data_IF_647645258852
#
_entry.id   IF_647645258852
#
_cell.length_a   1.000
_cell.length_b   1.000
_cell.length_c   1.000
_cell.angle_alpha   90.00
_cell.angle_beta   90.00
_cell.angle_gamma   90.00
#
_symmetry.space_group_name_H-M   'P 1'
#
loop_
_entity.id
_entity.type
_entity.pdbx_description
1 polymer ?
#
# COMPACT_ATOMS: atom_id res chain seq x y z
N UNK A 1 -17.95 -22.62 -22.97
CA UNK A 1 -18.94 -22.16 -21.49
C UNK A 1 -18.37 -21.21 -20.68
N UNK A 2 -18.15 -19.92 -21.00
CA UNK A 2 -17.50 -18.74 -19.72
C UNK A 2 -17.80 -19.05 -18.85
N UNK A 3 -16.86 -19.65 -17.92
CA UNK A 3 -16.95 -19.89 -15.91
C UNK A 3 -16.55 -18.56 -15.56
N UNK A 4 -18.02 -17.84 -14.87
CA UNK A 4 -17.61 -16.43 -14.44
C UNK A 4 -16.83 -16.52 -13.59
N UNK A 5 -15.89 -15.38 -14.16
CA UNK A 5 -14.75 -14.78 -13.37
C UNK A 5 -16.00 -13.96 -12.49
N UNK A 6 -16.04 -13.38 -11.49
CA UNK A 6 -16.84 -12.50 -10.29
C UNK A 6 -16.23 -11.09 -10.99
N UNK A 7 -17.14 -10.14 -12.05
CA UNK A 7 -17.48 -9.04 -11.98
C UNK A 7 -17.22 -8.45 -11.55
N UNK A 8 -15.90 -7.40 -11.10
CA UNK A 8 -15.94 -6.52 -10.08
C UNK A 8 -16.81 -5.65 -10.08
N UNK A 9 -17.74 -5.41 -9.15
CA UNK A 9 -18.86 -4.51 -9.23
C UNK A 9 -18.52 -3.10 -9.23
N UNK A 10 -19.11 -1.93 -9.80
CA UNK A 10 -18.57 -0.95 -10.19
C UNK A 10 -17.37 -0.70 -10.75
N UNK A 11 -16.36 -2.03 -11.79
CA UNK A 11 -15.35 -1.93 -12.64
C UNK A 11 -15.69 -0.41 -12.98
N UNK A 12 -16.66 0.26 -13.94
CA UNK A 12 -16.34 0.78 -14.74
C UNK A 12 -16.05 2.95 -13.64
N UNK A 13 -16.57 2.81 -12.49
CA UNK A 13 -16.49 4.03 -11.37
C UNK A 13 -14.99 3.37 -10.98
N UNK A 14 -14.50 1.91 -10.57
CA UNK A 14 -13.09 2.18 -10.23
C UNK A 14 -12.29 2.37 -11.32
N UNK A 15 -12.22 2.50 -12.35
CA UNK A 15 -11.41 2.88 -13.46
C UNK A 15 -11.76 4.07 -13.84
N UNK A 16 -12.45 4.56 -13.71
CA UNK A 16 -12.31 6.01 -13.67
C UNK A 16 -12.24 7.28 -12.22
N UNK A 17 -12.01 6.08 -11.55
CA UNK A 17 -10.79 6.85 -10.01
C UNK A 17 -9.69 6.45 -10.03
N UNK A 18 -9.33 5.29 -10.67
CA UNK A 18 -7.87 4.77 -10.83
C UNK A 18 -7.33 5.99 -11.49
N UNK A 19 -8.13 6.23 -13.16
CA UNK A 19 -7.28 7.38 -14.38
C UNK A 19 -7.38 8.83 -13.24
N UNK A 20 -8.31 9.29 -12.41
CA UNK A 20 -8.39 10.03 -11.47
C UNK A 20 -6.96 10.32 -10.94
N UNK A 21 -7.09 9.58 -10.03
CA UNK A 21 -5.52 8.98 -9.12
C UNK A 21 -4.34 9.34 -9.96
N UNK A 22 -4.43 8.16 -11.17
CA UNK A 22 -3.20 8.45 -11.61
C UNK A 22 -2.77 9.78 -12.39
N UNK A 23 -4.40 10.48 -12.71
CA UNK A 23 -3.66 11.83 -13.39
C UNK A 23 -3.60 12.76 -12.43
N UNK A 24 -4.21 13.15 -11.29
CA UNK A 24 -3.89 14.12 -9.98
C UNK A 24 -2.29 13.70 -9.65
N UNK A 25 -1.89 12.47 -8.87
CA UNK A 25 -0.75 11.72 -9.01
C UNK A 25 0.36 12.31 -9.72
N UNK A 26 0.24 12.31 -11.03
CA UNK A 26 1.41 12.34 -11.82
C UNK A 26 1.60 14.36 -11.58
N UNK A 27 0.24 14.68 -12.35
CA UNK A 27 0.02 16.14 -12.26
C UNK A 27 0.63 16.64 -10.76
N UNK A 28 1.04 16.45 -9.61
CA UNK A 28 1.54 16.57 -8.63
C UNK A 28 2.91 16.12 -8.49
N UNK A 29 3.32 15.20 -9.22
CA UNK A 29 5.41 15.06 -9.82
C UNK A 29 5.45 16.03 -10.96
N UNK A 30 4.90 16.31 -11.73
CA UNK A 30 4.68 17.27 -12.53
C UNK A 30 4.94 19.26 -12.41
N UNK A 31 3.83 19.14 -11.20
CA UNK A 31 4.26 20.34 -10.81
C UNK A 31 5.27 20.58 -9.75
N UNK A 32 5.74 19.60 -9.22
CA UNK A 32 6.55 19.79 -8.22
C UNK A 32 8.15 20.18 -8.67
N UNK A 33 8.00 18.94 -9.73
CA UNK A 33 9.76 19.50 -11.17
C UNK A 33 9.51 21.04 -11.69
N UNK A 34 8.19 21.64 -12.00
CA UNK A 34 8.05 22.96 -12.44
C UNK A 34 8.04 23.49 -11.40
N UNK A 35 8.10 23.38 -10.52
CA UNK A 35 8.09 24.21 -9.45
C UNK A 35 9.89 24.76 -8.75
N UNK A 36 10.72 23.21 -9.19
CA UNK A 36 11.95 23.46 -8.35
C UNK A 36 12.39 23.53 -9.53
N UNK A 37 12.51 23.52 -11.10
CA UNK A 37 13.24 24.35 -12.55
C UNK A 37 12.59 25.20 -12.53
N UNK A 38 11.21 26.16 -12.47
CA UNK A 38 10.81 27.14 -12.76
C UNK A 38 11.58 28.67 -11.82
N UNK A 39 11.15 28.11 -10.75
CA UNK A 39 10.87 28.95 -9.34
C UNK A 39 12.38 28.76 -8.59
N UNK A 40 12.81 27.58 -8.54
CA UNK A 40 14.10 27.40 -7.35
C UNK A 40 15.17 27.14 -7.87
N UNK A 41 15.73 27.21 -9.08
CA UNK A 41 16.93 27.28 -9.46
C UNK A 41 17.40 26.21 -9.74
N UNK A 42 16.56 25.19 -9.87
CA UNK A 42 16.97 23.81 -10.38
C UNK A 42 17.70 22.86 -9.55
N UNK A 43 18.32 21.78 -9.60
CA UNK A 43 18.93 20.69 -8.77
C UNK A 43 20.59 20.64 -9.09
N UNK A 44 21.29 20.37 -7.91
CA UNK A 44 22.51 19.87 -7.37
C UNK A 44 22.44 18.89 -6.05
N UNK A 45 23.67 19.05 -6.25
CA UNK A 45 24.78 17.91 -5.06
C UNK A 45 25.63 18.26 -4.52
N UNK A 46 25.76 19.73 -3.77
CA UNK A 46 26.81 20.63 -3.76
C UNK A 46 26.53 21.28 -2.16
N UNK A 47 25.66 20.66 -1.37
CA UNK A 47 25.42 20.98 0.08
C UNK A 47 24.09 22.71 0.06
N UNK A 48 23.70 23.17 -1.83
CA UNK A 48 23.54 24.47 -1.85
C UNK A 48 22.05 24.45 -1.64
N UNK A 49 21.05 25.31 -1.73
CA UNK A 49 19.60 25.25 -1.70
C UNK A 49 19.33 24.48 -3.14
N UNK A 50 20.22 24.09 -4.05
CA UNK A 50 19.61 23.00 -5.11
C UNK A 50 19.47 21.92 -4.79
N UNK A 51 20.51 21.75 -3.66
CA UNK A 51 20.35 20.28 -3.07
C UNK A 51 19.52 19.98 -2.38
N UNK A 52 18.86 20.87 -1.72
CA UNK A 52 17.67 20.83 -0.87
C UNK A 52 16.21 20.54 -1.84
N UNK A 53 16.04 21.07 -2.88
CA UNK A 53 15.29 20.90 -3.91
C UNK A 53 15.19 19.69 -4.24
N UNK A 54 15.67 18.84 -4.08
CA UNK A 54 15.77 17.61 -4.34
C UNK A 54 14.28 16.74 -3.59
N UNK A 55 14.96 17.52 -2.00
CA UNK A 55 13.84 16.88 -0.51
C UNK A 55 12.43 16.72 -1.25
N UNK A 56 11.64 18.06 -1.75
CA UNK A 56 10.47 17.88 -2.31
C UNK A 56 10.04 17.55 -3.36
N UNK A 57 10.35 16.91 -4.65
CA UNK A 57 10.51 16.49 -5.34
C UNK A 57 10.69 14.97 -5.39
N UNK A 58 11.78 14.93 -4.75
CA UNK A 58 11.92 12.88 -4.08
C UNK A 58 10.55 12.58 -3.01
N UNK A 59 10.10 13.34 -2.19
CA UNK A 59 9.31 12.70 -1.27
C UNK A 59 8.26 12.86 -2.09
N UNK A 60 7.32 13.68 -3.07
CA UNK A 60 6.10 13.38 -3.39
C UNK A 60 6.07 12.64 -4.59
N UNK A 61 7.59 11.88 -5.32
CA UNK A 61 7.43 11.30 -6.48
C UNK A 61 7.08 9.77 -6.01
N UNK A 62 8.01 9.56 -4.35
CA UNK A 62 8.48 8.20 -3.75
C UNK A 62 7.31 7.74 -2.82
N UNK A 63 7.41 9.24 -1.72
CA UNK A 63 6.07 8.89 -0.75
C UNK A 63 4.55 9.05 -0.98
N UNK A 64 4.62 9.74 -1.75
CA UNK A 64 3.40 10.07 -1.71
C UNK A 64 2.21 9.05 -3.40
N UNK A 65 3.29 9.52 -4.76
CA UNK A 65 3.05 8.90 -5.65
C UNK A 65 2.81 7.56 -5.59
N UNK A 66 4.37 6.84 -5.52
CA UNK A 66 4.28 5.57 -5.42
C UNK A 66 4.36 5.02 -4.58
N UNK A 67 4.04 5.59 -3.22
CA UNK A 67 3.78 4.81 -1.91
C UNK A 67 2.12 4.09 -2.29
N UNK A 68 1.51 5.53 -2.70
CA UNK A 68 -0.26 5.35 -2.94
C UNK A 68 -0.62 4.24 -3.97
N UNK A 69 0.52 4.45 -4.93
CA UNK A 69 -0.03 2.93 -6.19
C UNK A 69 0.02 2.21 -4.99
N UNK A 70 1.46 1.86 -4.39
CA UNK A 70 1.54 0.43 -3.94
C UNK A 70 0.66 0.04 -3.04
N UNK A 71 -0.42 1.04 -2.17
CA UNK A 71 -1.50 0.75 -1.59
C UNK A 71 -2.52 0.19 -1.96
N UNK A 72 -2.93 0.46 -3.45
CA UNK A 72 -4.18 -0.23 -3.68
C UNK A 72 -3.18 -0.78 -5.00
N UNK A 73 -2.31 -1.44 -5.40
CA UNK A 73 -1.84 -2.57 -6.09
C UNK A 73 -2.69 -3.75 -6.58
N UNK A 74 -3.10 -4.40 -5.02
CA UNK A 74 -4.03 -5.62 -4.69
C UNK A 74 -5.62 -5.30 -5.23
N UNK A 75 -5.67 -4.28 -5.34
CA UNK A 75 -7.13 -3.95 -6.09
C UNK A 75 -7.29 -3.82 -7.51
N UNK A 76 -6.43 -3.55 -7.87
CA UNK A 76 -6.30 -4.12 -9.75
C UNK A 76 -7.34 -5.37 -9.70
N UNK A 77 -8.15 -5.11 -10.73
CA UNK A 77 -8.97 -6.20 -11.14
C UNK A 77 -8.70 -7.11 -12.03
N UNK A 78 -7.81 -6.62 -13.01
CA UNK A 78 -7.11 -7.57 -14.20
C UNK A 78 -5.56 -8.28 -13.42
N UNK A 79 -5.28 -7.94 -11.97
CA UNK A 79 -4.26 -8.56 -11.14
C UNK A 79 -4.75 -9.60 -10.85
N UNK A 80 -6.30 -10.20 -10.41
CA UNK A 80 -6.88 -10.62 -9.50
C UNK A 80 -6.92 -12.09 -9.64
N UNK A 81 -6.39 -12.68 -11.24
CA UNK A 81 -5.94 -14.04 -11.56
C UNK A 81 -4.13 -14.26 -11.34
N UNK A 82 -3.60 -13.23 -11.03
CA UNK A 82 -2.45 -13.39 -11.45
C UNK A 82 -1.44 -13.71 -9.84
N UNK A 83 -0.60 -14.62 -10.05
CA UNK A 83 -0.32 -15.27 -8.73
C UNK A 83 -0.13 -14.04 -7.44
N UNK A 84 -0.52 -14.46 -6.09
CA UNK A 84 -0.63 -13.95 -5.07
C UNK A 84 1.08 -13.35 -4.47
N UNK A 85 1.92 -14.27 -4.87
CA UNK A 85 3.11 -13.92 -4.48
C UNK A 85 4.01 -12.92 -5.58
N UNK A 86 3.30 -13.15 -6.43
CA UNK A 86 4.01 -11.67 -7.84
C UNK A 86 3.39 -10.46 -7.17
N UNK A 87 2.08 -10.62 -6.87
CA UNK A 87 1.39 -9.39 -6.61
C UNK A 87 2.49 -8.63 -4.96
N UNK A 88 2.48 -9.52 -4.37
CA UNK A 88 4.00 -9.45 -2.76
C UNK A 88 5.00 -8.60 -3.36
N UNK A 89 5.43 -9.15 -4.34
CA UNK A 89 6.64 -8.83 -5.07
C UNK A 89 6.38 -7.26 -5.43
N UNK A 90 5.46 -7.16 -6.29
CA UNK A 90 5.36 -5.65 -6.57
C UNK A 90 4.99 -5.00 -5.32
N UNK A 91 3.53 -5.00 -4.80
CA UNK A 91 3.83 -4.31 -3.70
C UNK A 91 4.65 -3.79 -2.25
N UNK A 92 6.06 -4.82 -2.69
CA UNK A 92 6.91 -4.75 -1.46
C UNK A 92 7.86 -4.28 -2.12
N UNK A 93 8.12 -4.21 -3.78
CA UNK A 93 8.94 -3.41 -4.77
C UNK A 93 8.58 -1.92 -4.73
N UNK A 94 7.54 -1.42 -5.08
CA UNK A 94 7.09 -0.37 -4.89
C UNK A 94 7.62 0.75 -3.55
N UNK A 95 6.93 -0.48 -2.68
CA UNK A 95 7.33 0.28 -1.38
C UNK A 95 8.71 0.22 -1.28
N UNK A 96 9.66 -0.57 -1.43
CA UNK A 96 10.83 -0.26 -1.33
C UNK A 96 11.89 1.08 -2.01
N UNK A 97 11.07 1.23 -3.30
CA UNK A 97 11.62 1.82 -4.28
C UNK A 97 11.56 3.17 -3.75
N UNK A 98 10.23 3.48 -3.03
CA UNK A 98 9.27 5.03 -2.40
C UNK A 98 10.34 4.99 -1.41
N UNK A 99 10.86 3.91 -0.32
CA UNK A 99 11.67 4.11 0.74
C UNK A 99 13.55 4.71 0.23
N UNK A 100 13.47 3.84 -0.92
CA UNK A 100 15.11 4.41 -1.00
C UNK A 100 15.24 6.19 -1.95
N UNK A 101 13.87 6.63 -2.50
CA UNK A 101 14.08 8.23 -2.43
C UNK A 101 13.74 8.92 -1.61
N UNK A 102 12.49 7.92 -0.45
CA UNK A 102 12.41 8.76 0.69
C UNK A 102 13.93 8.86 1.41
N UNK A 103 15.01 8.30 1.35
CA UNK A 103 16.11 8.54 2.42
C UNK A 103 16.77 9.31 2.11
N UNK A 104 17.23 9.27 0.34
CA UNK A 104 17.63 10.69 -0.48
C UNK A 104 17.00 11.86 -0.50
N UNK A 105 15.79 11.63 -0.09
CA UNK A 105 15.19 12.73 -0.10
C UNK A 105 15.48 13.85 1.18
N UNK A 106 15.66 12.65 2.27
CA UNK A 106 16.18 13.65 3.81
C UNK A 106 17.64 13.60 3.53
N UNK A 107 18.59 12.36 3.68
CA UNK A 107 19.58 13.37 2.77
C UNK A 107 20.02 14.39 2.96
N UNK A 108 19.55 14.84 1.33
CA UNK A 108 19.51 16.35 0.63
C UNK A 108 19.13 17.36 1.30
N UNK A 109 18.47 17.08 2.19
CA UNK A 109 17.73 17.87 3.59
C UNK A 109 18.97 18.31 5.13
N UNK A 110 19.27 17.11 5.08
CA UNK A 110 20.52 17.48 6.34
C UNK A 110 21.64 17.86 5.66
N UNK A 111 22.34 17.55 4.50
CA UNK A 111 23.35 17.55 3.99
C UNK A 111 23.32 19.76 3.59
N UNK A 112 22.16 19.83 2.74
CA UNK A 112 21.83 21.40 2.92
C UNK A 112 22.11 21.73 4.25
N UNK A 113 21.18 21.44 5.26
CA UNK A 113 21.23 22.26 7.01
C UNK A 113 22.51 22.22 7.03
N UNK A 114 23.24 21.15 7.15
CA UNK A 114 24.77 21.11 7.94
C UNK A 114 25.49 21.97 7.26
N UNK A 115 25.55 22.16 5.68
CA UNK A 115 26.35 22.84 4.86
C UNK A 115 25.93 24.56 5.23
N UNK A 116 24.86 24.79 5.62
CA UNK A 116 24.57 26.02 5.33
C UNK A 116 24.19 26.39 7.40
N UNK A 117 25.12 25.86 8.14
CA UNK A 117 24.81 25.68 9.41
C UNK A 117 23.50 26.00 10.25
N UNK A 118 22.28 25.19 9.61
CA UNK A 118 20.58 25.44 10.06
C UNK A 118 20.44 24.40 10.96
N UNK A 119 19.72 24.88 12.08
CA UNK A 119 19.78 23.34 13.05
C UNK A 119 19.15 22.20 12.53
N UNK A 120 19.17 21.36 12.63
CA UNK A 120 18.00 20.07 12.20
C UNK A 120 17.07 19.83 13.13
N UNK A 121 16.04 19.37 13.03
CA UNK A 121 14.65 18.58 13.62
C UNK A 121 14.66 19.50 14.64
N UNK A 122 14.03 20.93 14.41
CA UNK A 122 13.74 21.93 15.22
C UNK A 122 12.03 22.26 14.84
N UNK A 123 11.42 21.95 13.75
CA UNK A 123 9.99 22.10 12.98
C UNK A 123 9.14 20.74 13.20
N UNK A 124 7.98 21.34 13.64
CA UNK A 124 7.14 19.93 13.72
C UNK A 124 7.07 19.05 11.97
N UNK A 125 7.27 19.94 11.11
CA UNK A 125 7.55 19.12 9.85
C UNK A 125 8.48 18.01 9.91
N UNK A 126 9.64 18.35 10.49
CA UNK A 126 10.77 17.53 10.76
C UNK A 126 10.36 16.31 11.42
N UNK A 127 9.73 16.63 12.55
CA UNK A 127 9.34 15.70 13.48
C UNK A 127 8.40 15.01 13.34
N UNK A 128 7.66 14.74 12.54
CA UNK A 128 6.23 14.20 12.47
C UNK A 128 6.92 13.38 10.86
N UNK A 129 7.44 14.20 9.94
CA UNK A 129 8.21 13.98 9.03
C UNK A 129 8.94 12.38 8.98
N UNK A 130 10.39 12.60 10.19
CA UNK A 130 10.96 11.42 10.46
C UNK A 130 10.62 10.49 11.26
N UNK A 131 9.29 10.71 12.27
CA UNK A 131 8.34 9.32 12.56
C UNK A 131 7.81 8.40 11.78
N UNK A 132 7.06 9.52 10.42
CA UNK A 132 6.88 8.47 9.11
C UNK A 132 7.62 8.07 8.39
N UNK A 133 8.69 8.26 8.53
CA UNK A 133 9.81 7.66 7.54
C UNK A 133 10.27 6.11 8.62
N UNK A 134 10.22 6.46 10.00
CA UNK A 134 10.80 5.54 11.11
C UNK A 134 9.71 4.01 10.69
N UNK A 135 8.43 4.62 11.11
CA UNK A 135 7.10 3.84 11.01
C UNK A 135 7.34 3.30 9.78
N UNK A 136 7.30 3.55 8.62
CA UNK A 136 7.72 3.43 7.15
C UNK A 136 8.99 2.35 6.78
N UNK A 137 9.99 2.42 7.60
CA UNK A 137 10.87 1.30 7.61
C UNK A 137 10.33 0.10 8.22
N UNK A 138 9.66 0.12 9.39
CA UNK A 138 9.34 -0.73 10.62
C UNK A 138 7.91 -1.67 9.99
N UNK A 139 7.15 -0.77 9.05
CA UNK A 139 5.85 -1.06 8.11
C UNK A 139 6.46 -2.33 6.99
N UNK A 140 7.82 -1.79 6.36
CA UNK A 140 8.64 -2.65 4.93
C UNK A 140 9.22 -3.70 5.92
N UNK A 141 10.09 -3.47 7.04
CA UNK A 141 10.88 -4.77 7.24
C UNK A 141 9.41 -5.74 7.87
N UNK A 142 8.70 -5.19 8.69
CA UNK A 142 7.52 -6.08 9.26
C UNK A 142 7.06 -6.87 8.13
N UNK A 143 6.68 -6.34 7.07
CA UNK A 143 5.94 -6.39 5.97
C UNK A 143 6.08 -7.70 5.29
N UNK A 144 7.87 -7.64 4.91
CA UNK A 144 8.87 -8.40 4.00
C UNK A 144 8.85 -10.01 4.91
N UNK A 145 8.85 -9.92 6.14
CA UNK A 145 9.26 -10.48 7.04
C UNK A 145 8.22 -11.39 7.29
N UNK A 146 6.78 -11.24 7.28
CA UNK A 146 5.94 -11.55 7.93
C UNK A 146 5.04 -11.96 6.67
N UNK A 147 4.87 -11.45 5.66
CA UNK A 147 3.76 -11.16 4.68
C UNK A 147 4.93 -11.59 3.20
N UNK A 148 5.92 -11.38 3.25
CA UNK A 148 6.53 -12.04 1.91
C UNK A 148 7.19 -13.42 2.27
N UNK A 149 7.93 -13.55 3.07
CA UNK A 149 8.66 -14.68 3.42
C UNK A 149 8.20 -15.74 4.42
N UNK A 150 8.12 -17.12 3.80
CA UNK A 150 7.71 -18.37 3.91
C UNK A 150 7.48 -18.71 5.23
N UNK A 151 8.41 -18.11 6.20
CA UNK A 151 8.72 -18.27 8.23
C UNK A 151 7.59 -17.94 8.72
N UNK A 152 7.14 -16.87 8.66
CA UNK A 152 6.02 -16.21 9.47
C UNK A 152 4.72 -17.73 9.55
N UNK A 153 4.32 -17.89 10.57
CA UNK A 153 3.04 -19.05 10.94
C UNK A 153 2.06 -18.13 10.36
N UNK A 154 0.66 -18.93 10.46
CA UNK A 154 -0.78 -18.35 9.68
C UNK A 154 -1.37 -17.65 10.66
N UNK A 155 -1.17 -17.78 11.94
CA UNK A 155 -1.96 -17.43 13.24
C UNK A 155 -1.06 -15.89 13.30
N UNK A 156 -0.26 -15.47 12.96
CA UNK A 156 0.49 -14.26 13.34
C UNK A 156 0.51 -13.54 12.19
N UNK A 157 0.78 -13.88 10.84
CA UNK A 157 -0.04 -13.36 9.90
C UNK A 157 -1.45 -12.97 9.73
N UNK A 158 -2.81 -14.00 10.49
CA UNK A 158 -3.63 -12.99 10.81
C UNK A 158 -3.90 -12.50 11.99
N UNK A 159 -3.06 -12.10 12.77
CA UNK A 159 -3.24 -10.87 13.44
C UNK A 159 -2.64 -9.64 13.25
N UNK A 160 -1.53 -9.92 12.65
CA UNK A 160 -0.76 -8.86 12.16
C UNK A 160 -1.07 -7.84 11.35
N UNK A 161 -2.48 -9.00 10.46
CA UNK A 161 -2.63 -8.35 9.13
C UNK A 161 -3.78 -7.02 9.14
N UNK A 162 -4.64 -6.49 9.93
CA UNK A 162 -5.03 -5.26 10.52
C UNK A 162 -4.31 -4.60 11.07
N UNK A 163 -3.45 -4.82 11.65
CA UNK A 163 -2.41 -3.54 11.92
C UNK A 163 -1.53 -3.27 10.87
N UNK A 164 -0.92 -4.20 10.39
CA UNK A 164 -0.55 -3.75 8.63
C UNK A 164 -0.76 -2.76 8.00
N UNK A 165 -2.76 -2.78 7.83
CA UNK A 165 -3.43 -2.64 6.84
C UNK A 165 -3.61 -1.26 7.43
N UNK A 166 -4.03 -0.94 8.67
CA UNK A 166 -4.79 0.33 9.52
C UNK A 166 -2.82 1.45 9.72
N UNK A 167 -1.61 0.92 9.71
CA UNK A 167 -0.86 1.49 9.66
C UNK A 167 -0.11 2.00 8.67
N UNK A 168 -0.06 1.14 7.13
CA UNK A 168 -0.33 1.45 6.16
C UNK A 168 -0.59 2.84 6.03
N UNK A 169 -2.17 2.96 6.06
CA UNK A 169 -2.98 4.27 5.54
C UNK A 169 -2.91 4.92 6.89
N UNK A 170 -2.34 4.68 8.21
CA UNK A 170 -1.90 6.27 9.09
C UNK A 170 -0.60 6.95 8.24
N UNK A 171 0.26 5.67 8.31
CA UNK A 171 1.22 6.27 7.85
C UNK A 171 1.42 7.25 6.03
N UNK A 172 0.37 6.94 5.58
CA UNK A 172 0.40 7.47 4.05
C UNK A 172 -0.49 8.94 4.18
N UNK A 173 -1.91 8.68 5.38
CA UNK A 173 -2.18 10.29 5.78
C UNK A 173 -1.14 11.08 6.61
N UNK A 174 -0.46 10.24 7.35
CA UNK A 174 0.56 11.46 7.90
C UNK A 174 1.25 11.93 6.84
N UNK A 175 1.93 11.27 5.76
CA UNK A 175 2.69 11.61 4.80
C UNK A 175 2.31 13.02 4.33
N UNK A 176 0.86 12.98 3.55
CA UNK A 176 0.71 14.01 3.10
C UNK A 176 0.05 15.46 3.99
N UNK A 177 0.20 14.72 5.50
CA UNK A 177 -0.14 16.16 6.40
C UNK A 177 1.32 17.03 6.22
N UNK A 178 2.13 16.21 6.31
CA UNK A 178 3.82 16.51 6.15
C UNK A 178 4.40 17.43 5.40
N UNK A 179 3.74 16.65 4.08
CA UNK A 179 4.19 17.44 2.95
C UNK A 179 3.52 18.59 2.85
N UNK A 180 2.08 18.96 3.31
CA UNK A 180 1.42 20.19 3.55
C UNK A 180 2.38 21.43 4.02
N UNK A 181 3.00 20.53 5.28
CA UNK A 181 3.37 21.58 6.54
C UNK A 181 5.07 21.74 6.00
N UNK A 182 5.08 20.89 4.69
CA UNK A 182 7.14 21.09 4.34
C UNK A 182 7.00 21.97 3.21
N UNK A 183 5.63 21.93 2.50
CA UNK A 183 5.55 23.13 1.03
C UNK A 183 5.24 24.29 2.03
N UNK A 184 4.35 24.30 3.19
CA UNK A 184 3.91 26.10 3.85
C UNK A 184 5.03 26.93 4.39
N UNK A 185 5.78 25.54 5.13
CA UNK A 185 7.34 26.08 5.88
C UNK A 185 8.15 26.90 4.11
N UNK A 186 8.15 25.92 3.59
CA UNK A 186 9.11 26.20 2.37
C UNK A 186 8.50 27.82 1.41
N UNK A 187 7.16 27.97 1.56
CA UNK A 187 6.56 29.21 0.93
C UNK A 187 6.87 30.12 2.02
N UNK A 188 6.64 30.28 3.15
CA UNK A 188 6.97 30.57 3.99
C UNK A 188 8.38 31.77 4.02
N UNK A 189 9.35 30.88 4.00
CA UNK A 189 10.65 30.79 4.67
C UNK A 189 11.42 31.35 2.68
N UNK A 190 10.91 30.98 1.63
CA UNK A 190 11.25 31.28 0.75
C UNK A 190 11.01 32.99 -0.37
N UNK A 191 9.25 32.89 0.19
CA UNK A 191 8.62 33.95 -0.33
C UNK A 191 9.26 35.27 0.06
N UNK A 192 9.95 36.13 0.41
CA UNK A 192 9.80 37.03 1.38
C UNK A 192 9.69 38.66 0.06
N UNK A 193 9.71 38.53 -1.13
CA UNK A 193 9.98 39.54 -2.06
C UNK A 193 9.67 39.03 -3.45
N UNK A 194 8.42 39.26 -3.86
CA UNK A 194 7.12 39.60 -3.27
C UNK A 194 6.88 38.69 -2.17
N UNK A 195 6.21 39.23 -0.86
CA UNK A 195 5.75 38.43 0.00
C UNK A 195 4.86 36.97 -0.31
N UNK A 196 5.08 36.07 0.53
CA UNK A 196 4.11 34.97 0.40
C UNK A 196 2.41 35.54 0.85
N UNK A 197 1.61 36.27 1.51
CA UNK A 197 0.99 36.99 1.56
C UNK A 197 0.18 37.32 0.24
N UNK A 198 1.09 38.26 -0.59
CA UNK A 198 1.00 38.57 -2.17
C UNK A 198 0.42 37.99 -2.94
N UNK A 199 0.21 36.24 -2.64
CA UNK A 199 -0.04 35.16 -3.66
C UNK A 199 0.76 35.30 -4.76
N UNK A 200 2.05 35.28 -5.05
CA UNK A 200 2.74 35.42 -6.00
C UNK A 200 2.58 34.29 -6.95
N UNK A 201 2.76 34.31 -8.28
CA UNK A 201 2.42 33.01 -9.13
C UNK A 201 3.31 31.36 -8.51
N UNK A 202 4.21 31.65 -8.23
CA UNK A 202 5.24 30.80 -7.49
C UNK A 202 3.80 29.96 -6.03
N UNK A 203 3.29 30.86 -5.40
CA UNK A 203 2.55 30.57 -4.33
C UNK A 203 1.34 30.04 -4.34
N UNK A 204 1.25 30.72 -5.96
CA UNK A 204 -0.71 29.86 -6.34
C UNK A 204 -0.08 28.75 -6.80
N UNK A 205 0.80 28.45 -7.65
CA UNK A 205 1.42 27.37 -8.02
C UNK A 205 1.24 25.81 -6.96
N UNK A 206 2.36 26.14 -5.96
CA UNK A 206 2.66 25.13 -4.94
C UNK A 206 1.18 25.19 -4.12
N UNK A 207 0.33 25.86 -4.03
CA UNK A 207 -0.60 26.10 -3.19
C UNK A 207 -1.63 24.43 -3.83
N UNK A 208 -2.08 24.82 -5.18
CA UNK A 208 -2.65 24.12 -6.17
C UNK A 208 -1.88 22.71 -6.15
N UNK A 209 -0.34 22.31 -5.95
CA UNK A 209 0.38 21.28 -6.12
C UNK A 209 -0.49 20.85 -4.29
N UNK A 210 -0.10 21.33 -3.10
CA UNK A 210 -0.77 20.98 -2.03
C UNK A 210 -2.41 20.66 -2.37
N UNK A 211 -3.33 21.23 -2.75
CA UNK A 211 -4.40 20.62 -3.03
C UNK A 211 -4.39 19.41 -3.67
N UNK A 212 -3.78 19.55 -4.62
CA UNK A 212 -3.62 18.21 -5.43
C UNK A 212 -3.11 17.17 -4.56
N UNK A 213 -2.07 17.41 -3.58
CA UNK A 213 -1.79 16.03 -2.98
C UNK A 213 -2.89 15.52 -2.02
N UNK A 214 -3.64 16.41 -1.34
CA UNK A 214 -5.04 15.59 -0.48
C UNK A 214 -5.90 15.15 -1.60
N UNK A 215 -6.11 15.92 -2.75
CA UNK A 215 -7.26 15.06 -3.51
C UNK A 215 -6.89 13.70 -4.29
N UNK A 216 -5.56 13.42 -3.94
CA UNK A 216 -4.88 12.30 -4.29
C UNK A 216 -4.75 11.48 -2.99
N UNK A 217 -4.07 11.82 -1.90
CA UNK A 217 -4.74 11.35 -0.85
C UNK A 217 -6.03 10.49 -0.64
N UNK A 218 -6.91 11.55 -0.71
CA UNK A 218 -8.30 11.41 -0.70
C UNK A 218 -8.85 9.93 -1.66
N UNK A 219 -8.41 10.28 -3.07
CA UNK A 219 -8.60 8.63 -3.98
C UNK A 219 -8.00 7.67 -3.56
N UNK A 220 -7.03 7.77 -3.12
CA UNK A 220 -6.15 6.49 -2.76
C UNK A 220 -6.80 5.79 -1.35
N UNK A 221 -7.20 6.34 -0.54
CA UNK A 221 -8.19 6.21 0.58
C UNK A 221 -9.47 5.51 0.29
N UNK A 222 -10.18 6.53 -0.62
CA UNK A 222 -11.45 5.71 -0.94
C UNK A 222 -11.08 4.67 -1.52
N UNK A 223 -10.38 4.65 -2.40
CA UNK A 223 -9.91 2.74 -3.40
C UNK A 223 -9.62 2.36 -2.76
N UNK A 224 -8.82 2.21 -1.41
CA UNK A 224 -8.30 1.31 -0.20
C UNK A 224 -9.43 0.84 0.53
N UNK A 225 -9.97 1.80 0.77
CA UNK A 225 -11.95 1.55 1.95
C UNK A 225 -12.20 1.16 1.03
N UNK A 226 -12.63 0.34 0.05
CA UNK A 226 -13.81 -0.48 -0.58
C UNK A 226 -13.65 -2.02 -0.53
N UNK A 227 -14.86 -2.24 0.51
CA UNK A 227 -14.73 -3.49 0.29
C UNK A 227 -14.83 -4.63 -1.03
N UNK A 228 -15.45 -4.33 -1.60
CA UNK A 228 -15.81 -4.80 -2.93
C UNK A 228 -14.92 -4.41 -3.58
N UNK A 229 -13.92 -3.71 -3.85
CA UNK A 229 -12.44 -3.98 -4.84
C UNK A 229 -11.59 -4.62 -3.87
N UNK A 230 -11.67 -5.28 -2.87
CA UNK A 230 -10.55 -6.59 -1.95
C UNK A 230 -10.55 -7.51 -2.98
N UNK A 231 -9.12 -7.90 -3.10
CA UNK A 231 -8.53 -9.01 -3.82
C UNK A 231 -9.42 -10.18 -3.06
N UNK A 232 -9.77 -10.54 -4.01
CA UNK A 232 -10.69 -12.35 -4.13
C UNK A 232 -10.00 -13.15 -2.70
N UNK A 233 -10.45 -13.59 -1.92
CA UNK A 233 -9.60 -14.70 -1.28
C UNK A 233 -9.59 -15.91 -2.14
N UNK A 234 -7.99 -16.57 -2.12
CA UNK A 234 -7.67 -18.28 -2.99
C UNK A 234 -8.84 -18.83 -2.83
N UNK A 235 -9.20 -19.18 -2.01
CA UNK A 235 -10.14 -20.39 -1.74
C UNK A 235 -11.36 -20.46 -2.60
N UNK A 236 -11.79 -19.74 -3.28
CA UNK A 236 -12.84 -19.45 -4.60
C UNK A 236 -12.23 -20.31 -5.30
N UNK A 237 -10.77 -20.48 -6.11
CA UNK A 237 -11.07 -21.62 -6.87
C UNK A 237 -10.36 -23.02 -6.91
N UNK A 238 -10.57 -23.28 -5.50
CA UNK A 238 -10.45 -24.79 -5.10
C UNK A 238 -11.91 -25.18 -4.96
N UNK A 239 -12.97 -24.83 -4.85
CA UNK A 239 -14.46 -25.29 -4.28
C UNK A 239 -15.28 -25.61 -5.33
N UNK A 240 -14.89 -24.86 -7.34
CA UNK A 240 -15.40 -25.20 -8.02
C UNK A 240 -14.59 -26.63 -8.76
N UNK A 241 -13.21 -26.87 -8.04
CA UNK A 241 -12.80 -28.35 -9.18
C UNK A 241 -13.45 -29.10 -8.28
N UNK A 242 -14.42 -29.59 -6.84
CA UNK A 242 -14.67 -30.42 -6.30
C UNK A 242 -15.85 -30.76 -6.65
N UNK A 243 -17.08 -30.21 -7.50
CA UNK A 243 -18.24 -30.52 -7.98
C UNK A 243 -18.08 -30.60 -9.09
N UNK A 244 -17.23 -30.79 -9.94
CA UNK A 244 -16.79 -30.97 -11.17
C UNK A 244 -16.41 -32.67 -11.66
N UNK A 245 -16.37 -33.52 -10.39
CA UNK A 245 -15.60 -34.61 -10.82
C UNK A 245 -16.61 -35.86 -10.07
N UNK A 246 -17.80 -35.99 -11.31
CA UNK A 246 -18.44 -37.16 -10.45
C UNK A 246 -18.07 -38.11 -12.26
N UNK A 247 -17.51 -39.04 -12.24
CA UNK A 247 -17.46 -40.10 -13.01
C UNK A 247 -18.58 -41.27 -13.18
N UNK A 248 -19.50 -41.15 -14.15
CA UNK A 248 -20.17 -42.29 -14.47
C UNK A 248 -19.80 -43.86 -14.55
N UNK A 249 -20.62 -44.61 -14.23
CA UNK A 249 -20.06 -46.16 -13.88
C UNK A 249 -19.60 -46.65 -14.78
N UNK A 250 -18.73 -48.13 -14.62
CA UNK A 250 -19.05 -49.05 -16.02
C UNK A 250 -18.37 -50.26 -14.57
N UNK A 251 -19.51 -51.49 -14.79
CA UNK A 251 -19.01 -52.48 -13.64
C UNK A 251 -18.27 -53.33 -14.54
N UNK A 252 -16.99 -54.02 -13.65
CA UNK A 252 -16.92 -55.37 -13.92
C UNK A 252 -16.61 -56.39 -13.11
N UNK A 253 -17.26 -57.68 -12.44
CA UNK A 253 -17.07 -58.75 -11.81
C UNK A 253 -15.34 -59.23 -11.66
N UNK A 254 -14.95 -59.84 -10.81
CA UNK A 254 -14.29 -61.03 -10.63
C UNK A 254 -13.62 -61.23 -9.03
N UNK A 255 -14.37 -62.20 -8.55
CA UNK A 255 -14.05 -63.39 -8.17
C UNK A 255 -12.47 -63.59 -7.03
N UNK A 256 -12.91 -63.55 -5.52
CA UNK A 256 -12.15 -64.50 -4.88
C UNK A 256 -10.41 -64.45 -4.67
N UNK A 257 -9.92 -65.16 -3.25
CA UNK A 257 -10.26 -65.39 -2.28
C UNK A 257 -9.66 -65.07 -0.82
N UNK A 258 -10.16 -64.62 0.11
CA UNK A 258 -9.52 -65.52 1.94
C UNK A 258 -7.94 -65.22 2.29
N UNK A 259 -7.83 -63.91 3.41
CA UNK A 259 -7.49 -64.56 4.75
C UNK A 259 -7.13 -63.90 5.66
N UNK A 260 -7.72 -63.51 6.58
CA UNK A 260 -7.90 -63.30 8.14
C UNK A 260 -6.70 -62.08 8.83
N UNK A 261 -7.50 -61.40 9.83
CA UNK A 261 -6.67 -61.17 10.92
C UNK A 261 -6.21 -59.63 10.76
N UNK A 262 -6.80 -58.43 11.40
CA UNK A 262 -6.65 -58.27 12.93
C UNK A 262 -7.17 -56.86 12.85
N UNK A 263 -8.35 -56.56 14.38
CA UNK A 263 -9.15 -55.44 14.46
C UNK A 263 -8.07 -53.86 15.15
N UNK A 264 -8.50 -52.95 14.42
CA UNK A 264 -8.32 -51.92 15.17
C UNK A 264 -9.00 -50.08 14.76
N UNK A 265 -9.97 -49.92 15.34
CA UNK A 265 -10.71 -49.11 14.87
C UNK A 265 -9.74 -47.15 15.29
N UNK A 266 -10.04 -46.55 14.28
CA UNK A 266 -9.73 -45.24 14.55
C UNK A 266 -10.98 -43.97 14.48
N UNK A 267 -11.64 -44.15 15.05
CA UNK A 267 -13.26 -43.17 14.77
C UNK A 267 -13.39 -42.51 15.70
N UNK A 268 -12.35 -42.02 16.85
CA UNK A 268 -12.64 -41.14 17.80
C UNK A 268 -12.48 -39.51 17.79
N UNK A 269 -11.03 -39.64 16.51
CA UNK A 269 -10.79 -38.11 16.75
C UNK A 269 -10.93 -37.32 15.55
N UNK A 270 -12.41 -37.71 14.79
CA UNK A 270 -12.72 -36.99 13.94
C UNK A 270 -13.44 -35.73 14.32
N UNK A 271 -14.16 -36.79 15.34
CA UNK A 271 -15.68 -35.63 15.53
C UNK A 271 -15.67 -34.59 16.69
N UNK A 272 -14.31 -34.72 17.17
CA UNK A 272 -14.18 -33.57 18.30
C UNK A 272 -13.46 -32.34 17.00
N UNK A 273 -12.45 -32.66 16.31
CA UNK A 273 -12.02 -32.03 15.59
C UNK A 273 -13.18 -31.40 14.53
N UNK A 274 -14.24 -31.99 13.95
CA UNK A 274 -15.53 -31.24 13.52
C UNK A 274 -15.95 -30.63 13.89
N UNK A 275 -16.83 -30.60 15.30
CA UNK A 275 -17.31 -30.01 16.17
C UNK A 275 -16.58 -28.77 16.56
N UNK A 276 -15.09 -28.78 16.73
CA UNK A 276 -14.65 -27.35 17.24
C UNK A 276 -14.60 -26.69 15.96
N UNK A 277 -14.46 -26.66 15.00
CA UNK A 277 -14.33 -25.77 13.91
C UNK A 277 -15.62 -25.43 13.56
N UNK A 278 -16.59 -26.02 13.70
CA UNK A 278 -18.41 -25.51 13.65
C UNK A 278 -17.89 -24.23 14.68
N UNK A 279 -18.07 -24.65 15.67
CA UNK A 279 -17.69 -23.54 16.92
C UNK A 279 -17.23 -22.43 16.74
N UNK A 280 -16.49 -22.34 15.48
CA UNK A 280 -15.04 -20.84 15.51
C UNK A 280 -16.06 -20.43 14.07
N UNK A 281 -16.84 -21.03 13.36
CA UNK A 281 -17.59 -19.92 12.60
C UNK A 281 -18.70 -19.71 12.74
N UNK A 282 -19.50 -20.28 14.12
CA UNK A 282 -20.50 -19.08 14.59
C UNK A 282 -19.94 -18.07 15.63
N UNK A 283 -18.86 -17.88 16.01
CA UNK A 283 -18.20 -17.32 17.07
C UNK A 283 -17.77 -15.97 16.38
N UNK A 284 -17.41 -15.75 14.89
CA UNK A 284 -16.94 -14.99 14.12
C UNK A 284 -18.57 -14.19 13.57
N UNK A 285 -19.23 -15.05 13.58
CA UNK A 285 -20.56 -14.39 12.79
C UNK A 285 -21.17 -13.31 13.61
N UNK A 286 -21.38 -13.43 14.95
CA UNK A 286 -21.81 -12.79 16.02
C UNK A 286 -21.15 -10.96 16.44
N UNK A 287 -20.20 -10.80 16.17
CA UNK A 287 -19.48 -9.57 16.45
C UNK A 287 -18.87 -8.72 15.40
N UNK A 288 -20.16 -8.27 14.46
CA UNK A 288 -20.42 -7.08 13.46
C UNK A 288 -22.09 -6.19 13.67
N UNK A 289 -22.25 -5.69 14.93
CA UNK A 289 -22.92 -4.67 14.84
C UNK A 289 -21.98 -3.31 15.09
#
# INVERSE_FOLDING_TARGET
AAHGARKMEDYGRFLALLASALLVGFASVVISLVWVFQYRGGLSWDGSSREFNWHPILIVMGFVFIQGIAIIVYRLPWTWKCSKLLMKFIHAGLNTIAMILVIIAIVSAFDFHNASNNPNMYSLHSWIGLIAVICYCLQLFFGVAVFLLPYAPVRLRAALMPIHVYSGLTIFGTVIATCLMGITEKLIFSLSNPPYSQSPPEAILVNCLGLLLVIFGALILWMVSRPHWKRPREENAKTVRHIGATPEGTEAESTMTNSNADKSDPRSNTEAARKQNITFDEAGQRTTM
#
